data_IF_067926905472
#
_entry.id   IF_067926905472
#
_cell.length_a   1.000
_cell.length_b   1.000
_cell.length_c   1.000
_cell.angle_alpha   90.00
_cell.angle_beta   90.00
_cell.angle_gamma   90.00
#
_symmetry.space_group_name_H-M   'P 1'
#
loop_
_entity.id
_entity.type
_entity.pdbx_description
1 polymer ?
#
# COMPACT_ATOMS: atom_id res chain seq x y z
N UNK A 1 -16.01 -17.07 -17.61
CA UNK A 1 -17.59 -17.12 -17.37
C UNK A 1 -17.87 -15.89 -16.35
N UNK A 2 -19.31 -14.97 -16.38
CA UNK A 2 -19.46 -13.69 -15.47
C UNK A 2 -19.14 -13.76 -13.90
N UNK A 3 -19.03 -15.55 -13.53
CA UNK A 3 -19.23 -15.67 -12.00
C UNK A 3 -17.78 -15.59 -11.34
N UNK A 4 -16.93 -15.99 -12.49
CA UNK A 4 -15.49 -16.55 -12.69
C UNK A 4 -14.32 -14.94 -12.19
N UNK A 5 -15.61 -13.77 -12.80
CA UNK A 5 -14.86 -12.27 -13.31
C UNK A 5 -14.98 -11.85 -11.82
N UNK A 6 -16.34 -12.40 -11.41
CA UNK A 6 -16.88 -11.58 -9.87
C UNK A 6 -15.94 -12.39 -8.63
N UNK A 7 -15.96 -13.61 -8.96
CA UNK A 7 -15.10 -14.21 -7.58
C UNK A 7 -13.26 -13.65 -7.59
N UNK A 8 -12.85 -13.53 -8.88
CA UNK A 8 -11.68 -12.94 -9.17
C UNK A 8 -11.35 -11.30 -8.39
N UNK A 9 -12.32 -10.76 -8.67
CA UNK A 9 -12.43 -9.64 -8.13
C UNK A 9 -12.51 -9.40 -6.71
N UNK A 10 -13.19 -10.69 -6.36
CA UNK A 10 -13.75 -10.56 -5.24
C UNK A 10 -11.99 -11.57 -3.86
N UNK A 11 -11.84 -11.98 -4.60
CA UNK A 11 -9.87 -12.36 -3.98
C UNK A 11 -8.86 -11.64 -4.41
N UNK A 12 -9.08 -11.01 -5.74
CA UNK A 12 -8.16 -9.68 -5.36
C UNK A 12 -8.43 -8.89 -4.62
N UNK A 13 -9.23 -7.82 -4.19
CA UNK A 13 -9.83 -7.06 -3.31
C UNK A 13 -9.20 -7.49 -1.87
N UNK A 14 -10.01 -8.45 -1.58
CA UNK A 14 -9.09 -9.33 -0.09
C UNK A 14 -7.81 -9.46 -0.17
N UNK A 15 -6.68 -9.33 -0.99
CA UNK A 15 -5.44 -9.51 -1.18
C UNK A 15 -4.82 -8.06 -1.17
N UNK A 16 -5.41 -7.21 -1.52
CA UNK A 16 -4.94 -5.61 -1.37
C UNK A 16 -5.63 -5.17 0.18
N UNK A 17 -6.63 -5.68 0.46
CA UNK A 17 -6.84 -5.49 1.70
C UNK A 17 -5.92 -6.29 3.10
N UNK A 18 -5.49 -7.33 3.08
CA UNK A 18 -4.70 -7.65 3.61
C UNK A 18 -3.34 -6.94 3.24
N UNK A 19 -2.88 -7.11 2.52
CA UNK A 19 -1.72 -6.25 2.17
C UNK A 19 -1.64 -5.23 2.77
N UNK A 20 -2.56 -4.19 2.69
CA UNK A 20 -2.62 -2.75 3.43
C UNK A 20 -2.06 -2.19 4.78
N UNK A 21 -3.28 -3.69 5.19
CA UNK A 21 -3.51 -4.29 6.96
C UNK A 21 -1.77 -4.53 7.05
N UNK A 22 -1.00 -4.97 6.34
CA UNK A 22 0.36 -5.63 6.70
C UNK A 22 1.48 -4.49 6.54
N UNK A 23 0.94 -3.47 5.35
CA UNK A 23 2.26 -2.52 5.29
C UNK A 23 1.54 -1.51 6.51
N UNK A 24 0.42 -1.20 6.97
CA UNK A 24 0.07 -0.46 8.19
C UNK A 24 0.44 -1.09 9.39
N UNK A 25 1.07 -2.07 9.89
CA UNK A 25 1.53 -2.49 10.91
C UNK A 25 2.73 -2.69 10.67
N UNK A 26 3.56 -2.42 9.36
CA UNK A 26 5.16 -2.49 9.26
C UNK A 26 5.35 -0.74 9.85
N UNK A 27 4.28 0.13 10.04
CA UNK A 27 4.82 1.78 10.60
C UNK A 27 4.59 1.25 11.89
N UNK A 28 3.82 0.70 12.48
CA UNK A 28 3.54 0.70 14.01
C UNK A 28 4.75 0.03 14.67
N UNK A 29 5.32 -0.61 14.13
CA UNK A 29 7.03 -1.19 14.94
C UNK A 29 7.89 -0.11 14.96
N UNK A 30 7.71 1.08 14.45
CA UNK A 30 8.64 2.48 14.99
C UNK A 30 7.82 3.44 15.46
N UNK A 31 8.60 4.40 16.06
CA UNK A 31 7.87 5.44 16.34
C UNK A 31 7.55 6.82 14.77
N UNK A 32 6.82 7.89 14.98
CA UNK A 32 7.00 8.76 13.88
C UNK A 32 8.14 9.57 13.67
N UNK A 33 8.91 9.81 14.46
CA UNK A 33 10.11 10.26 14.08
C UNK A 33 11.48 9.37 13.35
N UNK A 34 11.22 7.87 13.56
CA UNK A 34 11.91 7.14 12.79
C UNK A 34 11.04 6.77 11.19
N UNK A 35 9.74 7.06 11.25
CA UNK A 35 8.99 6.95 9.95
C UNK A 35 9.81 8.17 9.47
N UNK A 36 9.82 9.19 9.49
CA UNK A 36 9.73 10.34 8.58
C UNK A 36 11.37 10.38 8.41
N UNK A 37 12.73 10.13 9.20
CA UNK A 37 13.89 9.77 9.22
C UNK A 37 14.10 8.78 8.14
N UNK A 38 15.55 9.82 6.99
CA UNK A 38 16.02 9.55 6.22
C UNK A 38 17.86 8.75 6.27
N UNK A 39 17.84 7.41 7.20
CA UNK A 39 19.14 6.17 7.17
C UNK A 39 19.78 6.59 6.66
N UNK A 40 19.64 6.88 5.50
CA UNK A 40 21.09 6.66 4.43
C UNK A 40 20.24 7.43 2.94
N UNK A 41 21.14 8.57 2.75
CA UNK A 41 21.37 9.45 1.56
C UNK A 41 20.63 8.87 0.18
N UNK A 42 20.55 7.20 -0.35
CA UNK A 42 20.07 6.63 -0.83
C UNK A 42 18.78 6.37 -0.80
N UNK A 43 18.10 6.13 0.30
CA UNK A 43 17.40 5.65 0.49
C UNK A 43 16.00 6.55 0.99
N UNK A 44 14.90 6.51 0.80
CA UNK A 44 13.58 7.06 1.06
C UNK A 44 13.36 7.22 2.27
N UNK A 45 12.57 7.98 3.38
CA UNK A 45 12.14 7.90 4.61
C UNK A 45 11.06 6.63 4.38
N UNK A 46 10.70 5.59 5.91
CA UNK A 46 9.67 4.83 5.30
C UNK A 46 8.29 5.44 5.09
N UNK A 47 8.00 6.79 5.52
CA UNK A 47 6.60 7.35 4.94
C UNK A 47 6.25 7.39 3.77
N UNK A 48 7.83 7.99 3.03
CA UNK A 48 7.44 8.22 1.58
C UNK A 48 7.06 6.97 0.72
N UNK A 49 7.57 5.31 1.17
CA UNK A 49 7.11 4.36 0.57
C UNK A 49 5.72 4.27 0.44
N UNK A 50 5.07 4.36 2.06
CA UNK A 50 4.27 4.52 2.27
C UNK A 50 3.04 5.50 1.28
N UNK A 51 3.45 6.28 1.09
CA UNK A 51 2.71 7.31 0.77
C UNK A 51 2.77 7.26 -1.29
N UNK A 52 4.33 6.62 -1.67
CA UNK A 52 3.96 5.99 -2.99
C UNK A 52 2.92 4.78 -2.84
N UNK A 53 3.15 3.93 -2.19
CA UNK A 53 2.05 2.76 -1.91
C UNK A 53 0.61 3.33 -2.65
N UNK A 54 0.05 4.72 -1.57
CA UNK A 54 -1.02 5.23 -1.98
C UNK A 54 -1.10 6.00 -2.88
N UNK A 55 -0.19 6.60 -3.73
CA UNK A 55 -0.18 7.30 -4.69
C UNK A 55 -0.61 5.86 -5.94
N UNK A 56 0.28 5.32 -5.98
CA UNK A 56 -0.20 3.92 -6.91
C UNK A 56 -1.67 3.10 -7.06
N UNK A 57 -2.02 3.41 -6.03
CA UNK A 57 -3.53 2.44 -5.56
C UNK A 57 -4.48 3.90 -6.12
N UNK A 58 -4.60 5.19 -5.88
CA UNK A 58 -5.59 6.14 -6.18
C UNK A 58 -5.33 6.04 -7.82
N UNK A 59 -4.04 5.96 -8.24
CA UNK A 59 -3.83 5.54 -9.85
C UNK A 59 -4.52 5.06 -10.31
N UNK A 60 -4.32 3.68 -9.85
CA UNK A 60 -4.89 2.77 -10.58
C UNK A 60 -5.97 1.53 -10.04
N UNK A 61 -6.60 2.33 -9.24
CA UNK A 61 -8.19 1.71 -8.24
C UNK A 61 -9.24 2.72 -8.72
N UNK A 62 -8.76 4.26 -8.31
CA UNK A 62 -9.45 5.30 -8.03
C UNK A 62 -9.57 5.97 -9.25
N UNK A 63 -8.91 6.54 -9.94
CA UNK A 63 -9.01 7.15 -11.43
C UNK A 63 -9.32 6.04 -12.47
N UNK A 64 -10.15 7.04 -13.10
CA UNK A 64 -10.69 6.22 -14.27
C UNK A 64 -9.71 6.63 -15.35
N UNK A 65 -8.32 6.41 -16.12
CA UNK A 65 -7.71 6.54 -16.85
C UNK A 65 -7.92 5.81 -18.36
#
# INVERSE_FOLDING_TARGET
>A
MPLEDVALRAHLAAELERTRARSARLTEAVDDGELVRQHSPLMSPLVWDLAHIGSQEELWLVRDV
#
